data_IF_685270357514
#
_entry.id   IF_685270357514
#
_cell.length_a   1.000
_cell.length_b   1.000
_cell.length_c   1.000
_cell.angle_alpha   90.00
_cell.angle_beta   90.00
_cell.angle_gamma   90.00
#
_symmetry.space_group_name_H-M   'P 1'
#
loop_
_entity.id
_entity.type
_entity.pdbx_description
1 polymer ?
#
# COMPACT_ATOMS: atom_id res chain seq x y z
N UNK A 1 -13.50 4.81 -9.36
CA UNK A 1 -14.47 3.92 -7.97
C UNK A 1 -13.31 3.55 -7.08
N UNK A 2 -13.37 4.32 -5.88
CA UNK A 2 -12.42 3.40 -4.94
C UNK A 2 -12.16 1.65 -5.21
N UNK A 3 -11.27 1.28 -4.71
CA UNK A 3 -11.69 -0.46 -4.21
C UNK A 3 -10.13 -0.49 -2.96
N UNK A 4 -10.43 -1.19 -2.11
CA UNK A 4 -9.64 -1.57 -1.18
C UNK A 4 -8.37 -1.96 -1.82
N UNK A 5 -7.08 -1.51 -1.80
CA UNK A 5 -5.85 -2.52 -2.74
C UNK A 5 -5.09 -2.80 -1.43
N UNK A 6 -4.57 -2.24 -0.14
CA UNK A 6 -4.02 -3.24 0.51
C UNK A 6 -3.87 -2.65 1.92
N UNK A 7 -3.79 -3.17 2.94
CA UNK A 7 -3.58 -2.85 4.46
C UNK A 7 -2.53 -3.08 4.83
N UNK A 8 -1.10 -1.52 5.21
CA UNK A 8 -0.44 -1.78 5.74
C UNK A 8 -0.15 -1.91 7.24
N UNK A 9 0.75 -3.05 7.66
CA UNK A 9 0.74 -2.83 9.63
C UNK A 9 1.85 -2.80 10.02
N UNK A 10 2.32 -2.67 11.05
CA UNK A 10 3.65 -2.77 11.43
C UNK A 10 4.38 -4.06 12.02
N UNK A 11 5.09 -3.96 11.93
CA UNK A 11 6.07 -5.44 12.05
C UNK A 11 7.46 -5.20 12.31
N UNK A 12 8.19 -5.44 13.54
CA UNK A 12 9.88 -5.03 14.12
C UNK A 12 10.66 -5.81 13.27
N UNK A 13 10.23 -7.34 13.50
CA UNK A 13 10.38 -8.50 12.25
C UNK A 13 10.20 -8.30 11.50
N UNK A 14 10.46 -8.27 10.19
CA UNK A 14 9.74 -8.38 8.36
C UNK A 14 9.82 -9.86 8.62
N UNK A 15 11.46 -10.68 8.53
CA UNK A 15 11.26 -11.88 8.36
C UNK A 15 10.41 -12.55 8.86
N UNK A 16 10.88 -12.71 10.22
CA UNK A 16 9.36 -13.32 11.27
C UNK A 16 8.15 -13.32 10.98
N UNK A 17 7.64 -12.25 10.92
CA UNK A 17 6.34 -11.89 10.11
C UNK A 17 5.66 -12.33 9.18
N UNK A 18 6.50 -12.23 7.89
CA UNK A 18 6.46 -13.12 7.12
C UNK A 18 6.30 -14.59 6.83
N UNK A 19 7.18 -14.96 7.66
CA UNK A 19 6.98 -16.46 7.69
C UNK A 19 5.94 -16.83 8.73
N UNK A 20 5.43 -16.03 9.64
CA UNK A 20 3.80 -16.55 10.32
C UNK A 20 3.10 -16.42 9.14
N UNK A 21 3.05 -15.44 8.29
CA UNK A 21 1.62 -15.59 7.79
C UNK A 21 1.81 -16.37 6.39
N UNK A 22 2.90 -16.79 5.35
CA UNK A 22 2.85 -17.81 4.96
C UNK A 22 2.77 -18.97 5.71
N UNK A 23 3.09 -19.51 6.60
CA UNK A 23 2.87 -21.00 7.17
C UNK A 23 1.66 -21.03 7.75
N UNK A 24 1.15 -20.06 8.67
CA UNK A 24 0.13 -19.77 9.48
C UNK A 24 -1.21 -20.04 7.83
N UNK A 25 -1.16 -18.92 7.34
CA UNK A 25 -2.44 -18.61 6.13
C UNK A 25 -1.90 -18.42 4.84
N UNK A 26 -0.85 -19.14 4.10
CA UNK A 26 -0.61 -19.74 2.99
C UNK A 26 -0.51 -18.62 2.32
N UNK A 27 -0.05 -17.68 3.19
CA UNK A 27 0.78 -16.36 2.18
C UNK A 27 1.11 -16.18 0.83
N UNK A 28 1.06 -16.02 -0.07
CA UNK A 28 1.84 -15.60 -1.27
C UNK A 28 3.03 -14.28 -0.68
N UNK A 29 4.53 -14.38 -1.35
CA UNK A 29 5.01 -13.25 -0.87
C UNK A 29 5.20 -12.74 -2.47
N UNK A 30 4.92 -11.21 -2.82
CA UNK A 30 4.87 -10.89 -3.72
C UNK A 30 6.22 -9.93 -3.92
N UNK A 31 6.62 -9.10 -2.88
CA UNK A 31 7.98 -8.72 -2.47
C UNK A 31 8.25 -9.02 -0.83
N UNK A 32 9.61 -8.91 -0.41
CA UNK A 32 10.37 -8.57 1.04
C UNK A 32 11.66 -8.22 0.94
N UNK A 33 11.92 -7.16 1.18
CA UNK A 33 13.52 -6.86 2.14
C UNK A 33 13.49 -6.71 3.65
N UNK A 34 14.68 -6.47 3.77
CA UNK A 34 14.79 -5.23 5.38
C UNK A 34 14.00 -4.81 6.15
N UNK A 35 13.54 -3.80 5.14
CA UNK A 35 12.92 -2.94 5.55
C UNK A 35 10.95 -3.19 5.66
N UNK A 36 10.39 -3.87 4.40
CA UNK A 36 9.24 -4.26 4.83
C UNK A 36 9.02 -5.74 3.54
N UNK A 37 7.58 -6.49 3.90
CA UNK A 37 7.46 -7.16 2.52
C UNK A 37 5.79 -6.80 1.97
N UNK A 38 5.69 -7.45 1.05
CA UNK A 38 4.34 -7.32 0.35
C UNK A 38 3.43 -8.40 0.40
N UNK A 39 2.50 -9.06 0.81
CA UNK A 39 2.11 -10.30 0.83
C UNK A 39 0.48 -10.41 0.15
N UNK A 40 0.35 -11.09 -0.85
CA UNK A 40 -1.46 -11.83 -1.18
C UNK A 40 -1.28 -12.33 0.08
N UNK A 41 -2.94 -12.23 0.59
CA UNK A 41 -3.73 -13.64 1.09
C UNK A 41 -5.02 -13.14 0.95
N UNK A 42 -5.53 -14.51 0.18
CA UNK A 42 -6.64 -14.60 -0.88
C UNK A 42 -6.74 -13.17 -1.77
N UNK A 43 -7.80 -12.45 -1.59
CA UNK A 43 -8.25 -11.50 -2.89
C UNK A 43 -7.22 -10.04 -2.10
N UNK A 44 -7.09 -9.95 -0.94
CA UNK A 44 -6.26 -9.17 -0.46
C UNK A 44 -4.72 -9.15 0.08
N UNK A 45 -4.09 -8.01 0.18
CA UNK A 45 -2.58 -7.74 0.20
C UNK A 45 -2.76 -6.94 1.54
N UNK A 46 -1.48 -7.97 2.15
CA UNK A 46 -0.89 -7.24 3.12
C UNK A 46 0.62 -6.60 3.10
N UNK A 47 0.73 -5.33 3.72
CA UNK A 47 2.54 -4.83 3.53
C UNK A 47 2.62 -5.06 5.15
N UNK A 48 3.19 -5.34 5.52
CA UNK A 48 4.46 -5.21 6.41
C UNK A 48 5.30 -4.17 6.78
N UNK A 49 5.24 -3.34 7.28
CA UNK A 49 6.40 -2.08 7.43
C UNK A 49 7.26 -2.23 8.74
N UNK A 50 7.88 -1.43 8.75
CA UNK A 50 8.84 -1.19 10.42
C UNK A 50 8.33 -0.12 10.94
N UNK A 51 8.18 -0.14 12.25
CA UNK A 51 7.68 0.77 12.79
C UNK A 51 8.52 2.27 12.55
N UNK A 52 8.24 3.14 12.55
CA UNK A 52 8.63 4.48 12.51
C UNK A 52 9.40 4.98 11.09
N UNK A 53 9.27 4.03 10.32
CA UNK A 53 9.92 4.41 8.70
C UNK A 53 8.69 4.41 8.16
N UNK A 54 7.52 3.71 7.58
CA UNK A 54 6.95 4.07 7.21
C UNK A 54 5.46 3.89 8.16
N UNK A 55 4.39 4.95 8.19
CA UNK A 55 3.16 4.73 9.00
C UNK A 55 2.24 3.05 8.11
N UNK A 56 1.62 2.42 9.58
CA UNK A 56 0.38 1.40 9.10
C UNK A 56 -0.75 2.39 8.11
N UNK A 57 -1.02 2.10 7.64
CA UNK A 57 -2.04 2.93 6.36
C UNK A 57 -3.06 1.65 5.99
N UNK A 58 -4.29 2.70 5.38
CA UNK A 58 -4.99 1.43 4.47
C UNK A 58 -5.15 2.33 3.02
N UNK A 59 -5.04 1.40 2.54
CA UNK A 59 -4.73 2.18 0.78
C UNK A 59 -6.13 1.69 0.14
N UNK A 60 -6.92 2.70 -0.69
CA UNK A 60 -7.61 2.58 -1.75
C UNK A 60 -7.11 3.03 -2.84
N UNK A 61 -6.97 1.78 -3.79
CA UNK A 61 -7.05 2.18 -5.32
C UNK A 61 -8.01 3.30 -5.95
N UNK A 62 -6.82 4.29 -6.83
CA UNK A 62 -8.29 4.74 -7.55
C UNK A 62 -8.07 5.40 -8.78
N UNK A 63 -8.84 5.58 -9.69
CA UNK A 63 -8.29 6.22 -11.57
C UNK A 63 -7.54 7.42 -10.89
N UNK A 64 -6.47 7.78 -11.86
CA UNK A 64 -5.80 8.96 -11.61
C UNK A 64 -6.77 10.59 -11.73
N UNK A 65 -7.39 10.16 -12.56
CA UNK A 65 -8.85 11.58 -12.04
C UNK A 65 -8.97 11.82 -10.94
N UNK A 66 -9.56 10.96 -10.02
CA UNK A 66 -9.71 10.35 -8.59
C UNK A 66 -8.66 10.97 -7.78
N UNK A 67 -7.62 10.94 -8.00
CA UNK A 67 -6.40 11.16 -7.35
C UNK A 67 -5.89 12.38 -7.61
N UNK A 68 -6.07 13.07 -8.68
CA UNK A 68 -5.53 14.33 -9.31
C UNK A 68 -7.09 15.63 -8.17
N UNK A 69 -7.98 15.07 -8.29
CA UNK A 69 -9.34 15.40 -7.25
C UNK A 69 -8.90 15.55 -6.04
N UNK A 70 -8.71 14.25 -5.84
CA UNK A 70 -8.06 14.17 -4.37
C UNK A 70 -6.94 15.44 -3.67
N UNK A 71 -6.10 14.99 -4.36
CA UNK A 71 -4.81 15.90 -3.81
C UNK A 71 -4.81 17.55 -4.42
N UNK A 72 -5.94 17.67 -4.92
CA UNK A 72 -6.07 19.13 -5.31
C UNK A 72 -6.78 19.26 -4.13
N UNK A 73 -8.01 18.94 -3.71
CA UNK A 73 -8.64 19.00 -2.45
C UNK A 73 -7.99 18.92 -1.10
N UNK A 74 -6.91 18.10 -0.90
CA UNK A 74 -6.36 18.56 -0.09
C UNK A 74 -5.21 19.17 0.20
N UNK A 75 -4.99 20.03 -0.83
CA UNK A 75 -3.83 21.07 -0.81
C UNK A 75 -2.49 19.93 -0.88
N UNK A 76 -2.26 19.37 -1.30
CA UNK A 76 -1.17 18.26 -1.17
C UNK A 76 -0.75 17.50 -2.49
N UNK A 77 0.83 17.57 -2.66
CA UNK A 77 1.78 16.61 -3.87
C UNK A 77 1.12 15.46 -4.19
N UNK A 78 1.34 14.82 -5.01
CA UNK A 78 1.23 13.51 -5.92
C UNK A 78 2.52 13.20 -5.85
N UNK A 79 3.03 11.97 -4.66
CA UNK A 79 4.12 11.33 -4.82
C UNK A 79 4.21 10.16 -5.88
N UNK A 80 5.20 10.39 -6.91
CA UNK A 80 5.25 9.22 -7.97
C UNK A 80 6.66 8.72 -7.50
N UNK A 81 6.40 7.10 -7.35
CA UNK A 81 7.55 6.35 -6.70
C UNK A 81 8.12 5.44 -8.14
N UNK A 82 9.37 5.07 -8.09
CA UNK A 82 10.27 4.78 -9.01
C UNK A 82 9.41 3.70 -10.20
N UNK A 83 8.30 2.76 -9.53
CA UNK A 83 7.47 2.11 -10.43
C UNK A 83 6.82 2.35 -11.35
N UNK A 84 6.90 3.83 -10.99
CA UNK A 84 5.34 4.79 -11.78
C UNK A 84 3.91 4.39 -11.09
N UNK A 85 3.85 3.45 -9.92
CA UNK A 85 2.94 4.21 -8.95
C UNK A 85 2.82 5.53 -8.37
N UNK A 86 1.62 6.21 -8.32
CA UNK A 86 1.25 7.54 -7.54
C UNK A 86 0.71 7.51 -6.65
N UNK A 87 0.46 8.13 -5.77
CA UNK A 87 -0.38 8.48 -4.43
C UNK A 87 -0.20 9.40 -3.60
N UNK A 88 -1.24 9.63 -2.55
CA UNK A 88 -1.19 10.56 -1.63
C UNK A 88 -1.81 9.79 -0.36
N UNK A 89 -0.95 10.45 0.71
CA UNK A 89 -1.71 10.08 2.20
C UNK A 89 -2.41 11.52 2.81
N UNK A 90 -3.85 10.97 3.59
CA UNK A 90 -4.54 11.76 4.24
C UNK A 90 -5.00 10.97 5.55
N UNK A 91 -5.67 11.76 5.82
CA UNK A 91 -5.88 11.03 7.52
C UNK A 91 -7.57 10.88 7.86
N UNK A 92 -8.21 10.31 8.13
CA UNK A 92 -9.20 10.07 8.29
C UNK A 92 -9.78 10.47 9.44
N UNK A 93 -11.46 10.98 9.97
CA UNK A 93 -11.54 11.50 10.88
C UNK A 93 -11.25 11.14 12.42
N UNK A 94 -10.54 9.95 12.61
CA UNK A 94 -10.13 9.49 13.83
C UNK A 94 -8.37 9.17 13.74
N UNK A 95 -7.61 9.51 12.79
CA UNK A 95 -6.48 10.13 12.50
C UNK A 95 -5.84 8.90 11.77
N UNK A 96 -6.17 8.33 11.62
CA UNK A 96 -5.50 6.89 10.64
C UNK A 96 -5.58 7.50 9.07
N UNK A 97 -3.95 6.78 8.99
CA UNK A 97 -3.52 7.20 7.58
C UNK A 97 -4.05 6.18 6.34
N UNK A 98 -4.95 7.38 5.46
CA UNK A 98 -5.44 6.63 4.25
C UNK A 98 -4.03 6.75 3.24
N UNK A 99 -3.70 5.61 2.19
CA UNK A 99 -3.32 5.65 1.19
C UNK A 99 -4.68 6.10 -0.21
N UNK A 100 -4.37 7.06 -0.84
CA UNK A 100 -5.15 6.94 -2.39
C UNK A 100 -3.44 6.74 -3.45
N UNK A 101 -4.14 5.19 -3.89
CA UNK A 101 -2.72 4.91 -5.10
C UNK A 101 -3.39 4.32 -6.17
N UNK A 102 -3.11 4.89 -7.00
CA UNK A 102 -2.74 4.68 -8.76
C UNK A 102 -1.79 4.33 -8.75
N UNK A 103 -2.15 3.10 -9.92
CA UNK A 103 -1.11 1.97 -10.94
C UNK A 103 -1.24 2.32 -12.45
N UNK A 104 0.09 2.61 -12.72
CA UNK A 104 0.21 2.77 -14.19
C UNK A 104 -0.40 1.70 -15.04
N UNK A 105 -1.53 1.90 -16.16
CA UNK A 105 -1.91 0.98 -16.74
C UNK A 105 -0.66 -0.22 -17.02
N UNK A 106 -0.65 -1.34 -16.83
CA UNK A 106 0.51 -2.17 -17.15
C UNK A 106 0.49 -2.28 -18.66
N UNK A 107 1.57 -1.77 -19.26
CA UNK A 107 2.22 -2.17 -20.36
C UNK A 107 1.49 -3.66 -21.25
N UNK A 108 1.24 -3.64 -22.06
CA UNK A 108 0.40 -4.69 -22.46
C UNK A 108 1.82 -5.38 -22.65
N UNK A 109 2.11 -6.34 -22.43
CA UNK A 109 2.87 -7.34 -22.73
C UNK A 109 3.09 -7.52 -24.40
N UNK A 110 4.17 -6.80 -24.54
CA UNK A 110 4.33 -7.40 -26.25
C UNK A 110 5.22 -8.08 -26.82
#
# INVERSE_FOLDING_TARGET
MFALDHVAIEASDIAASVRFYKDSFGACVLYQDESWAFLQLGQGKLALVKPGQHPPHVALRVELADLEAAAKKAATTINTHRDGTRGIYLSDPQGNTIELIWYPPTSAAS
#
